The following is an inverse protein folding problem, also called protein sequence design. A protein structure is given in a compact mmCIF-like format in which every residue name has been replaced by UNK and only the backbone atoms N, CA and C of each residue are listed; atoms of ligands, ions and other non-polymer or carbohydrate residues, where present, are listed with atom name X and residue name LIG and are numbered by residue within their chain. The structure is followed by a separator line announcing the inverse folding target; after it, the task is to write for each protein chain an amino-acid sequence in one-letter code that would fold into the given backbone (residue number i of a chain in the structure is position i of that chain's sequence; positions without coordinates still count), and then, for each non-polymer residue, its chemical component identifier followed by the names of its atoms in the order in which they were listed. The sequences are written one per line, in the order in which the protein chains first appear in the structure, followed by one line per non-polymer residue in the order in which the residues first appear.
data_IF_374992908553
#
_entry.id   IF_374992908553
#
_cell.length_a   1.000
_cell.length_b   1.000
_cell.length_c   1.000
_cell.angle_alpha   90.00
_cell.angle_beta   90.00
_cell.angle_gamma   90.00
#
_symmetry.space_group_name_H-M   'P 1'
#
loop_
_entity.id
_entity.type
_entity.pdbx_description
1 polymer ?
#
# COMPACT_ATOMS: atom_id res chain seq x y z
N UNK A 1 23.38 29.53 -23.19
CA UNK A 1 23.32 29.47 -21.37
C UNK A 1 22.49 31.03 -21.80
N UNK A 2 21.13 31.00 -22.08
CA UNK A 2 20.53 32.12 -21.48
C UNK A 2 18.88 32.47 -21.74
N UNK A 3 18.66 31.79 -20.29
CA UNK A 3 17.04 31.72 -20.11
C UNK A 3 16.71 31.54 -18.75
N UNK A 4 17.87 32.11 -17.43
CA UNK A 4 17.80 31.78 -16.00
C UNK A 4 16.32 33.24 -15.66
N UNK A 5 16.67 34.24 -16.77
CA UNK A 5 15.94 35.43 -16.14
C UNK A 5 14.81 35.50 -17.04
N UNK A 6 13.92 34.52 -17.39
CA UNK A 6 12.23 34.87 -18.04
C UNK A 6 11.55 33.62 -18.37
N UNK A 7 10.27 33.74 -18.41
CA UNK A 7 9.24 32.74 -18.79
C UNK A 7 9.51 31.72 -19.82
N UNK A 8 9.93 30.70 -19.75
CA UNK A 8 9.92 29.52 -21.05
C UNK A 8 8.62 29.52 -22.01
N UNK A 9 7.62 30.52 -21.85
CA UNK A 9 6.05 30.48 -22.02
C UNK A 9 5.71 31.20 -23.13
N UNK A 10 5.93 32.67 -22.24
CA UNK A 10 5.59 33.74 -22.48
C UNK A 10 6.94 34.53 -23.03
N UNK A 11 8.31 34.31 -22.39
CA UNK A 11 9.05 34.93 -22.66
C UNK A 11 9.53 36.45 -22.15
N UNK A 12 8.48 36.16 -21.20
CA UNK A 12 8.64 37.79 -20.36
C UNK A 12 9.95 37.28 -19.12
N UNK A 13 10.61 38.68 -18.96
CA UNK A 13 11.77 38.73 -18.20
C UNK A 13 11.10 38.87 -16.56
N UNK A 14 11.44 37.85 -15.85
CA UNK A 14 10.86 37.70 -14.00
C UNK A 14 11.38 39.27 -13.75
N UNK A 15 10.10 39.93 -12.85
CA UNK A 15 10.19 40.70 -12.19
C UNK A 15 9.07 40.82 -11.04
N UNK A 16 8.78 41.94 -10.33
CA UNK A 16 8.20 42.05 -9.12
C UNK A 16 6.72 42.06 -9.32
N UNK A 17 6.21 42.20 -10.53
CA UNK A 17 4.95 41.79 -11.41
C UNK A 17 4.88 40.37 -11.81
N UNK A 18 6.02 40.07 -13.02
CA UNK A 18 5.90 38.71 -13.36
C UNK A 18 7.11 37.79 -12.29
N UNK A 19 6.41 36.70 -11.14
CA UNK A 19 7.45 36.48 -10.43
C UNK A 19 7.65 35.11 -10.96
N UNK A 20 8.64 34.50 -10.48
CA UNK A 20 8.93 32.54 -11.13
C UNK A 20 8.48 32.27 -9.74
N UNK A 21 7.98 31.03 -10.76
CA UNK A 21 7.62 30.12 -9.84
C UNK A 21 7.46 28.39 -10.00
N UNK A 22 8.35 28.03 -8.43
CA UNK A 22 8.89 26.94 -9.09
C UNK A 22 8.12 25.35 -9.24
N UNK A 23 8.20 24.66 -9.99
CA UNK A 23 7.67 23.45 -10.55
C UNK A 23 8.52 22.43 -9.23
N UNK A 24 7.73 21.06 -9.42
CA UNK A 24 8.27 20.25 -8.28
C UNK A 24 9.42 19.37 -9.38
N UNK A 25 9.75 19.30 -10.68
CA UNK A 25 10.26 19.07 -11.37
C UNK A 25 11.47 20.06 -11.21
N UNK A 26 11.84 21.39 -10.53
CA UNK A 26 12.92 22.42 -10.34
C UNK A 26 12.84 23.68 -11.46
N UNK A 27 12.01 23.43 -12.22
CA UNK A 27 11.63 24.72 -13.28
C UNK A 27 10.90 25.68 -13.36
N UNK A 28 11.19 26.95 -13.85
CA UNK A 28 10.57 27.98 -13.11
C UNK A 28 9.19 28.40 -14.72
N UNK A 29 8.16 28.95 -14.02
CA UNK A 29 7.23 29.90 -14.74
C UNK A 29 6.63 31.25 -14.09
N UNK A 30 6.07 31.33 -14.72
CA UNK A 30 5.57 33.07 -14.12
C UNK A 30 3.56 32.68 -13.99
N UNK A 31 3.58 32.84 -12.81
CA UNK A 31 2.06 32.44 -12.13
C UNK A 31 0.76 32.39 -13.81
N UNK A 32 1.00 33.52 -14.37
CA UNK A 32 -0.13 33.76 -15.29
C UNK A 32 -0.10 32.62 -16.45
N UNK A 33 1.25 31.96 -16.53
CA UNK A 33 1.61 31.19 -17.72
C UNK A 33 1.10 29.86 -16.76
N UNK A 34 1.26 29.46 -15.81
CA UNK A 34 1.14 28.37 -14.57
C UNK A 34 -0.58 28.08 -14.88
N UNK A 35 -1.18 29.24 -14.21
CA UNK A 35 -2.77 29.28 -14.22
C UNK A 35 -3.52 28.85 -15.93
N UNK A 36 -2.88 29.48 -16.85
CA UNK A 36 -3.31 29.29 -18.11
C UNK A 36 -2.88 27.51 -18.72
N UNK A 37 -1.61 27.28 -18.22
CA UNK A 37 -1.14 25.77 -18.55
C UNK A 37 -2.06 24.43 -17.54
N UNK A 38 -2.82 25.05 -16.74
CA UNK A 38 -3.59 24.06 -15.97
C UNK A 38 -4.54 23.63 -16.40
N UNK A 39 -4.37 22.21 -17.29
CA UNK A 39 -6.11 21.61 -17.64
C UNK A 39 -6.42 20.41 -16.90
N UNK A 40 -7.18 20.44 -16.85
CA UNK A 40 -7.90 19.19 -15.81
C UNK A 40 -7.59 19.10 -14.29
N UNK A 41 -7.02 19.96 -13.66
CA UNK A 41 -6.54 19.95 -12.04
C UNK A 41 -4.67 19.34 -12.36
N UNK A 42 -4.31 19.25 -13.68
CA UNK A 42 -3.02 19.12 -14.03
C UNK A 42 -2.09 19.90 -15.16
N UNK A 43 -0.93 19.96 -14.52
CA UNK A 43 0.03 21.42 -15.16
C UNK A 43 1.51 20.33 -16.10
N UNK A 44 1.78 20.32 -16.87
CA UNK A 44 3.12 19.79 -17.91
C UNK A 44 4.21 20.14 -17.99
N UNK A 45 4.80 20.49 -17.22
CA UNK A 45 6.07 21.20 -17.35
C UNK A 45 6.65 21.72 -19.09
N UNK A 46 6.59 22.82 -19.41
CA UNK A 46 6.96 22.76 -20.80
C UNK A 46 8.41 22.28 -21.01
N UNK A 47 9.13 22.30 -20.18
CA UNK A 47 10.97 21.81 -20.28
C UNK A 47 11.37 20.52 -20.34
N UNK A 48 10.68 19.61 -19.26
CA UNK A 48 11.00 18.50 -19.45
C UNK A 48 9.42 17.09 -19.26
N UNK A 49 8.65 17.96 -19.63
CA UNK A 49 6.86 17.34 -19.53
C UNK A 49 6.49 16.44 -18.63
N UNK A 50 7.03 16.61 -17.80
CA UNK A 50 7.12 15.82 -16.28
C UNK A 50 5.42 16.88 -16.09
N UNK A 51 3.88 16.01 -15.43
CA UNK A 51 3.18 16.39 -15.17
C UNK A 51 2.96 16.59 -13.54
N UNK A 52 2.45 17.52 -13.27
CA UNK A 52 2.16 17.78 -11.85
C UNK A 52 0.92 18.19 -11.33
N UNK A 53 0.16 17.82 -10.11
CA UNK A 53 -0.85 18.16 -10.01
C UNK A 53 -1.09 19.55 -9.55
N UNK A 54 -1.90 20.15 -9.80
CA UNK A 54 -2.50 21.62 -9.77
C UNK A 54 -3.51 21.89 -9.84
N UNK A 55 -4.27 23.24 -9.28
CA UNK A 55 -5.47 24.03 -9.39
C UNK A 55 -5.64 25.05 -9.85
N UNK A 56 -4.59 25.89 -9.28
CA UNK A 56 -4.07 27.05 -9.23
C UNK A 56 -2.33 27.31 -9.37
N UNK A 57 -1.89 28.75 -9.59
CA UNK A 57 -0.97 29.05 -9.56
C UNK A 57 0.12 29.19 -8.21
N UNK A 58 -0.97 29.17 -7.38
CA UNK A 58 -0.64 29.27 -5.29
C UNK A 58 -0.31 27.72 -5.35
N UNK A 59 -0.33 26.48 -6.09
CA UNK A 59 0.05 25.32 -5.54
C UNK A 59 1.32 25.11 -5.71
N UNK A 60 2.00 26.14 -6.42
CA UNK A 60 3.56 26.36 -6.89
C UNK A 60 4.39 27.48 -6.25
N UNK A 61 5.36 27.56 -5.09
CA UNK A 61 5.87 27.98 -4.46
C UNK A 61 6.36 29.66 -5.72
N UNK A 62 6.58 30.84 -4.54
CA UNK A 62 7.47 31.98 -5.63
C UNK A 62 9.16 31.58 -5.44
N UNK A 63 9.94 31.32 -6.72
CA UNK A 63 11.24 31.14 -6.47
C UNK A 63 12.15 33.05 -5.71
N UNK A 64 12.24 32.51 -4.66
CA UNK A 64 13.22 34.37 -4.20
C UNK A 64 14.00 34.08 -4.38
N UNK A 65 14.93 32.88 -4.69
CA UNK A 65 16.37 32.53 -5.37
C UNK A 65 16.66 33.47 -6.36
N UNK A 66 15.55 33.29 -7.54
CA UNK A 66 15.92 33.88 -8.95
C UNK A 66 15.36 35.56 -8.79
N UNK A 67 14.61 35.67 -7.67
CA UNK A 67 14.70 37.36 -7.59
C UNK A 67 15.81 37.55 -6.90
N UNK A 68 15.98 37.31 -6.02
CA UNK A 68 17.37 37.93 -5.65
C UNK A 68 18.51 37.86 -6.19
N UNK A 69 18.64 37.17 -7.53
CA UNK A 69 19.89 37.10 -8.63
C UNK A 69 19.44 38.17 -9.13
N UNK A 70 17.87 38.24 -9.90
CA UNK A 70 17.55 39.47 -10.63
C UNK A 70 18.17 41.12 -10.34
N UNK A 71 17.48 41.30 -8.68
CA UNK A 71 18.04 42.37 -7.89
C UNK A 71 19.39 42.65 -7.70
N UNK A 72 20.23 41.87 -7.58
CA UNK A 72 21.57 42.12 -7.78
C UNK A 72 22.02 42.36 -8.48
N UNK A 73 21.65 41.82 -10.21
CA UNK A 73 22.19 42.05 -11.77
C UNK A 73 21.72 43.64 -11.97
N UNK A 74 20.82 44.02 -11.28
CA UNK A 74 19.65 45.27 -11.58
C UNK A 74 20.91 46.64 -11.66
N UNK A 75 21.30 45.79 -10.17
CA UNK A 75 22.27 47.20 -8.99
C UNK A 75 24.06 47.12 -9.35
N UNK A 76 24.26 47.72 -10.30
CA UNK A 76 26.06 47.32 -10.61
C UNK A 76 26.28 48.30 -9.53
N UNK A 77 27.13 47.23 -8.62
CA UNK A 77 27.78 47.48 -7.67
C UNK A 77 28.82 48.93 -7.68
N UNK A 78 28.08 50.04 -7.21
CA UNK A 78 28.88 51.40 -7.02
C UNK A 78 30.38 51.16 -7.04
N UNK A 79 31.46 51.35 -7.22
CA UNK A 79 32.79 51.59 -7.10
C UNK A 79 33.34 52.14 -5.57
N UNK A 80 33.08 51.97 -4.52
CA UNK A 80 33.78 52.32 -3.58
C UNK A 80 34.55 53.32 -3.36
N UNK A 81 34.09 54.40 -3.42
CA UNK A 81 34.99 55.63 -3.31
C UNK A 81 35.75 55.93 -1.52
N UNK A 82 36.98 55.29 -2.12
CA UNK A 82 38.12 55.68 -0.67
C UNK A 82 37.43 56.99 0.18
N UNK A 83 36.76 57.09 0.98
CA UNK A 83 36.99 58.43 2.09
C UNK A 83 37.90 57.63 2.93
N UNK A 84 39.37 58.68 3.41
CA UNK A 84 39.94 58.40 4.46
C UNK A 84 39.41 59.03 5.72
N UNK A 85 39.16 58.29 6.63
CA UNK A 85 39.11 58.67 8.05
C UNK A 85 40.10 58.21 8.81
N UNK A 86 40.01 59.31 9.77
CA UNK A 86 40.78 59.10 11.02
C UNK A 86 40.82 57.75 12.09
N UNK A 87 41.83 57.56 12.83
CA UNK A 87 42.15 57.29 14.16
C UNK A 87 40.80 57.13 15.02
N UNK A 88 40.53 55.70 14.69
CA UNK A 88 39.46 54.82 15.86
C UNK A 88 38.92 53.12 15.66
N UNK A 89 40.70 52.79 16.04
CA UNK A 89 41.26 51.28 15.89
C UNK A 89 41.12 51.13 17.57
N UNK A 90 39.72 50.41 18.04
CA UNK A 90 39.35 49.58 18.73
C UNK A 90 38.13 48.97 19.15
N UNK A 91 37.03 49.73 18.74
CA UNK A 91 35.66 49.51 18.87
C UNK A 91 34.96 48.49 17.76
N UNK A 92 34.99 48.89 16.31
CA UNK A 92 34.46 48.48 15.30
C UNK A 92 35.00 47.04 14.93
N UNK A 93 36.76 46.74 15.01
CA UNK A 93 36.98 45.12 15.09
C UNK A 93 36.37 44.45 16.03
N UNK A 94 35.91 44.83 17.32
CA UNK A 94 35.49 43.81 18.32
C UNK A 94 34.31 43.31 17.94
N UNK A 95 33.75 44.46 17.96
CA UNK A 95 31.76 44.46 17.38
C UNK A 95 31.79 43.25 16.20
N UNK A 96 32.50 43.52 15.36
CA UNK A 96 32.50 42.42 14.11
C UNK A 96 33.12 41.12 13.87
N UNK A 97 33.85 41.30 15.25
CA UNK A 97 35.12 39.85 15.48
C UNK A 97 33.53 38.64 16.69
N UNK A 98 32.55 39.83 17.08
CA UNK A 98 31.85 39.55 18.18
C UNK A 98 30.42 38.89 16.99
N UNK A 99 30.21 39.41 16.45
CA UNK A 99 29.09 39.44 15.18
C UNK A 99 29.73 37.96 14.53
N UNK A 100 31.06 37.65 14.24
CA UNK A 100 31.73 36.71 12.77
C UNK A 100 31.58 35.12 13.96
N UNK A 101 31.95 35.47 15.34
CA UNK A 101 32.03 33.86 16.35
C UNK A 101 30.73 33.84 16.73
N UNK A 102 29.34 34.66 16.68
CA UNK A 102 28.18 34.38 16.82
C UNK A 102 27.84 33.22 15.66
N UNK A 103 27.80 34.26 14.48
CA UNK A 103 27.34 32.96 13.23
C UNK A 103 27.98 32.24 12.93
N UNK A 104 29.89 31.62 14.02
CA UNK A 104 30.18 30.75 13.79
C UNK A 104 29.39 29.80 14.13
N UNK A 105 29.09 30.25 15.51
CA UNK A 105 28.57 29.11 16.88
C UNK A 105 27.38 28.73 16.44
N UNK A 106 26.54 29.49 15.55
CA UNK A 106 24.79 29.39 15.20
C UNK A 106 25.24 28.24 13.54
N UNK A 107 26.69 28.09 13.08
CA UNK A 107 26.48 27.34 11.80
C UNK A 107 26.90 25.87 12.90
N UNK A 108 27.97 26.28 13.99
CA UNK A 108 28.28 24.74 14.53
C UNK A 108 26.72 24.06 15.18
N UNK A 109 26.00 24.75 15.51
CA UNK A 109 24.76 24.39 16.46
C UNK A 109 24.14 23.29 15.32
N UNK A 110 23.80 24.44 13.77
CA UNK A 110 22.95 23.57 12.88
C UNK A 110 23.42 22.20 12.39
N UNK A 111 25.20 22.22 12.04
CA UNK A 111 25.71 21.58 11.84
C UNK A 111 25.48 20.02 12.96
N UNK A 112 25.65 19.84 13.80
CA UNK A 112 25.35 19.05 15.20
C UNK A 112 23.83 18.69 14.66
N UNK A 113 23.18 19.88 14.88
CA UNK A 113 21.25 19.46 14.77
C UNK A 113 21.28 19.03 13.12
N UNK A 114 22.03 18.88 12.52
CA UNK A 114 21.98 18.17 10.90
C UNK A 114 22.56 16.69 10.96
N UNK A 115 23.40 16.20 12.03
CA UNK A 115 23.98 15.40 12.08
C UNK A 115 23.42 14.37 13.22
N UNK A 116 22.69 14.78 14.00
CA UNK A 116 22.01 14.23 14.82
C UNK A 116 20.52 14.10 14.26
N UNK A 117 19.77 14.94 13.35
CA UNK A 117 18.58 14.36 11.97
C UNK A 117 19.26 13.23 11.18
N UNK A 118 20.46 13.34 10.75
CA UNK A 118 21.12 12.27 10.11
C UNK A 118 20.93 10.63 11.09
N UNK A 119 21.45 10.89 12.22
CA UNK A 119 21.47 9.50 12.85
C UNK A 119 19.95 9.38 12.96
N UNK A 120 18.99 9.83 13.32
CA UNK A 120 17.42 9.39 13.43
C UNK A 120 17.11 8.73 11.81
N UNK A 121 17.48 9.49 11.02
CA UNK A 121 17.05 8.82 9.59
C UNK A 121 17.62 7.97 9.71
N UNK A 122 19.03 7.58 9.94
CA UNK A 122 19.90 6.10 9.76
C UNK A 122 18.90 5.10 10.73
N UNK A 123 18.51 5.37 11.88
CA UNK A 123 17.49 4.74 13.47
C UNK A 123 16.89 4.21 12.32
N UNK A 124 15.63 5.04 11.70
CA UNK A 124 14.48 4.80 10.89
C UNK A 124 14.44 3.71 9.91
N UNK A 125 15.43 3.84 8.65
CA UNK A 125 15.64 3.30 7.52
C UNK A 125 16.16 1.72 8.54
N UNK A 126 16.84 1.94 9.56
CA UNK A 126 16.95 0.25 10.18
C UNK A 126 15.58 -0.07 10.64
N UNK A 127 15.03 0.15 11.08
CA UNK A 127 13.86 -0.04 11.65
C UNK A 127 12.64 -0.18 10.58
N UNK A 128 12.92 0.55 9.13
CA UNK A 128 12.01 -0.07 8.21
C UNK A 128 12.07 -1.23 7.59
N UNK A 129 13.81 -1.33 7.61
CA UNK A 129 14.23 -2.65 7.29
C UNK A 129 14.24 -3.78 8.27
N UNK A 130 13.86 -3.85 9.03
CA UNK A 130 13.81 -4.83 9.92
C UNK A 130 12.19 -5.13 9.45
N UNK A 131 11.33 -4.16 9.85
CA UNK A 131 10.15 -4.50 9.55
C UNK A 131 9.81 -5.36 8.63
N UNK A 132 10.13 -4.82 7.46
CA UNK A 132 10.22 -5.22 5.91
C UNK A 132 10.27 -6.85 6.03
N UNK A 133 11.87 -6.83 6.44
CA UNK A 133 12.34 -8.51 6.66
C UNK A 133 11.56 -9.32 7.64
N UNK A 134 10.65 -8.83 8.70
CA UNK A 134 9.62 -9.59 9.30
C UNK A 134 8.85 -10.28 8.59
N UNK A 135 8.06 -9.13 7.93
CA UNK A 135 6.48 -9.45 6.36
C UNK A 135 7.09 -10.23 5.61
N UNK A 136 8.06 -10.00 5.07
CA UNK A 136 8.85 -10.96 4.35
C UNK A 136 8.63 -12.49 4.58
N UNK A 137 9.44 -12.58 5.93
CA UNK A 137 9.32 -13.52 6.96
C UNK A 137 7.86 -14.16 7.15
N UNK A 138 6.73 -13.80 7.16
CA UNK A 138 5.27 -13.87 7.49
C UNK A 138 4.67 -14.74 5.77
N UNK A 139 5.41 -14.37 4.92
CA UNK A 139 4.66 -14.66 3.28
C UNK A 139 4.74 -16.05 3.25
N UNK A 140 6.32 -16.92 3.55
CA UNK A 140 6.08 -18.24 3.22
C UNK A 140 4.62 -18.92 4.01
N UNK A 141 4.85 -18.59 5.10
CA UNK A 141 3.32 -19.24 6.25
C UNK A 141 2.40 -19.00 5.40
N UNK A 142 1.97 -17.84 5.01
CA UNK A 142 0.55 -17.33 4.51
C UNK A 142 0.42 -17.91 3.04
N UNK A 143 1.67 -18.45 2.34
CA UNK A 143 1.31 -19.13 1.21
C UNK A 143 1.23 -20.73 1.20
N UNK A 144 1.49 -21.24 2.19
CA UNK A 144 1.84 -22.74 2.51
C UNK A 144 0.46 -22.82 3.58
N UNK A 145 -0.47 -21.95 4.27
CA UNK A 145 -1.70 -21.87 4.09
C UNK A 145 -2.98 -21.85 3.45
N UNK A 146 -2.63 -21.14 2.40
CA UNK A 146 -3.53 -20.72 0.74
C UNK A 146 -3.30 -21.86 0.22
N UNK A 147 -1.88 -22.62 0.34
CA UNK A 147 -1.76 -23.86 -0.83
C UNK A 147 -2.60 -25.14 -0.02
N UNK A 148 -2.63 -25.47 1.60
CA UNK A 148 -3.17 -26.39 2.03
C UNK A 148 -4.78 -26.11 1.93
N UNK A 149 -5.24 -25.19 1.87
CA UNK A 149 -6.93 -24.99 2.01
C UNK A 149 -6.95 -25.33 0.78
N UNK A 150 -6.06 -24.95 -0.44
CA UNK A 150 -6.31 -25.04 -1.97
C UNK A 150 -6.85 -26.53 -2.05
N UNK A 151 -6.15 -27.76 -1.75
CA UNK A 151 -5.81 -28.59 -1.17
C UNK A 151 -7.07 -29.20 -1.18
N UNK A 152 -7.51 -29.03 0.26
CA UNK A 152 -8.47 -29.62 0.54
C UNK A 152 -9.78 -29.30 -0.01
N UNK A 153 -9.72 -28.32 -0.84
CA UNK A 153 -11.04 -27.76 -1.64
C UNK A 153 -11.24 -28.66 -2.68
N UNK A 154 -9.45 -29.15 -3.17
CA UNK A 154 -10.11 -29.98 -4.43
C UNK A 154 -10.62 -31.54 -4.16
N UNK A 155 -10.00 -31.68 -2.65
CA UNK A 155 -10.17 -32.76 -2.09
C UNK A 155 -11.93 -32.76 -1.64
N UNK A 156 -12.37 -32.05 -1.61
CA UNK A 156 -13.87 -32.00 -1.42
C UNK A 156 -14.62 -32.09 -2.20
N UNK A 157 -14.21 -31.00 -3.56
CA UNK A 157 -14.21 -31.31 -4.99
C UNK A 157 -14.89 -32.63 -5.52
N UNK A 158 -13.80 -33.24 -5.26
CA UNK A 158 -13.63 -34.78 -5.41
C UNK A 158 -14.36 -36.02 -5.39
N UNK A 159 -14.62 -35.69 -3.84
CA UNK A 159 -15.95 -36.14 -2.93
C UNK A 159 -17.21 -35.79 -3.43
N UNK A 160 -17.18 -34.39 -3.69
CA UNK A 160 -18.87 -33.51 -4.21
C UNK A 160 -18.99 -34.73 -5.37
N UNK A 161 -17.91 -34.64 -6.21
CA UNK A 161 -18.25 -35.47 -8.08
C UNK A 161 -18.53 -37.19 -7.72
N UNK A 162 -17.88 -37.53 -6.76
CA UNK A 162 -17.75 -38.85 -6.74
C UNK A 162 -18.87 -39.14 -5.71
N UNK A 163 -19.76 -38.75 -5.11
CA UNK A 163 -21.09 -38.58 -4.40
C UNK A 163 -21.95 -38.55 -5.49
N UNK A 164 -22.03 -37.62 -6.53
CA UNK A 164 -23.11 -37.43 -7.13
C UNK A 164 -23.18 -38.43 -8.43
N UNK A 165 -22.02 -39.24 -8.67
CA UNK A 165 -22.10 -40.24 -9.48
C UNK A 165 -22.94 -41.45 -8.78
N UNK A 166 -22.96 -41.49 -7.75
CA UNK A 166 -23.58 -42.83 -6.50
C UNK A 166 -24.67 -42.12 -6.63
N UNK A 167 -25.68 -40.99 -6.53
CA UNK A 167 -26.43 -40.73 -6.31
C UNK A 167 -27.02 -41.29 -7.69
N UNK A 168 -26.54 -40.60 -9.22
CA UNK A 168 -26.97 -40.78 -10.34
C UNK A 168 -27.11 -42.57 -10.64
N UNK A 169 -26.26 -42.94 -9.87
CA UNK A 169 -26.43 -44.34 -10.35
C UNK A 169 -27.78 -45.17 -9.59
N UNK A 170 -27.61 -44.84 -8.73
CA UNK A 170 -28.99 -45.27 -7.92
C UNK A 170 -30.24 -44.48 -7.97
N UNK A 171 -30.41 -43.25 -8.76
CA UNK A 171 -31.65 -42.96 -9.65
C UNK A 171 -31.73 -43.97 -10.64
N UNK A 172 -30.71 -44.50 -11.65
CA UNK A 172 -31.03 -45.33 -12.33
C UNK A 172 -31.14 -46.31 -12.30
N UNK A 173 -30.67 -46.72 -11.36
CA UNK A 173 -30.94 -48.71 -10.62
C UNK A 173 -32.32 -48.72 -10.20
N UNK A 174 -33.03 -47.40 -9.19
CA UNK A 174 -34.51 -47.44 -8.56
C UNK A 174 -35.64 -47.21 -10.11
N UNK A 175 -35.15 -46.18 -10.91
CA UNK A 175 -35.94 -46.42 -12.19
C UNK A 175 -35.86 -48.11 -12.74
N UNK A 176 -34.75 -49.16 -13.03
CA UNK A 176 -34.82 -50.22 -13.62
C UNK A 176 -35.77 -50.84 -12.55
N UNK A 177 -35.67 -50.44 -11.81
CA UNK A 177 -36.56 -51.61 -10.42
C UNK A 177 -38.09 -50.97 -10.63
N UNK A 178 -38.38 -49.62 -10.61
CA UNK A 178 -39.91 -49.49 -10.60
C UNK A 178 -40.34 -50.12 -11.95
N UNK A 179 -39.64 -49.93 -13.36
CA UNK A 179 -39.72 -50.68 -14.04
C UNK A 179 -40.00 -51.94 -14.43
N UNK A 180 -38.86 -52.95 -13.68
CA UNK A 180 -39.66 -54.45 -13.64
C UNK A 180 -40.69 -54.63 -12.65
N UNK A 181 -41.08 -53.83 -11.78
CA UNK A 181 -42.00 -54.21 -10.71
C UNK A 181 -43.46 -53.92 -11.56
N UNK A 182 -43.53 -52.99 -12.33
CA UNK A 182 -44.41 -52.31 -13.44
C UNK A 182 -45.08 -53.93 -14.00
N UNK A 183 -43.94 -54.08 -14.84
CA UNK A 183 -44.23 -55.84 -15.42
C UNK A 183 -44.45 -56.38 -14.81
N UNK A 184 -43.91 -56.91 -13.77
CA UNK A 184 -44.47 -58.45 -12.79
C UNK A 184 -45.56 -58.03 -12.56
N UNK A 185 -45.91 -57.07 -12.23
CA UNK A 185 -47.39 -56.62 -11.55
C UNK A 185 -48.44 -56.95 -12.89
N UNK A 186 -48.29 -56.76 -14.65
CA UNK A 186 -48.84 -57.22 -15.48
C UNK A 186 -48.90 -58.33 -16.10
N UNK A 187 -47.66 -59.19 -15.27
CA UNK A 187 -47.64 -60.95 -15.52
C UNK A 187 -48.44 -61.92 -14.53
N UNK A 188 -48.03 -61.04 -13.30
CA UNK A 188 -48.94 -61.68 -12.29
C UNK A 188 -50.57 -61.79 -12.90
N UNK A 189 -51.25 -60.88 -13.54
CA UNK A 189 -52.44 -60.70 -13.99
C UNK A 189 -52.38 -61.96 -15.26
N UNK A 190 -51.74 -62.25 -15.83
CA UNK A 190 -51.60 -62.89 -16.71
C UNK A 190 -51.26 -64.62 -16.62
N UNK A 191 -50.66 -65.24 -15.76
CA UNK A 191 -50.20 -66.31 -15.05
C UNK A 191 -49.00 -66.63 -15.69
N UNK A 192 -48.43 -65.87 -16.42
CA UNK A 192 -46.64 -66.26 -16.43
C UNK A 192 -45.65 -66.30 -15.66
N UNK A 193 -45.62 -66.84 -14.46
CA UNK A 193 -44.95 -66.27 -13.32
C UNK A 193 -43.17 -66.58 -13.36
N UNK A 194 -43.23 -67.68 -14.10
CA UNK A 194 -41.62 -68.04 -13.70
C UNK A 194 -40.45 -67.42 -14.39
N UNK A 195 -40.90 -66.24 -15.65
CA UNK A 195 -39.78 -65.47 -16.16
C UNK A 195 -39.94 -64.12 -15.54
N UNK A 196 -40.75 -63.48 -14.96
CA UNK A 196 -40.94 -62.99 -13.83
C UNK A 196 -40.39 -62.81 -12.99
N UNK A 197 -40.18 -63.92 -12.37
CA UNK A 197 -38.74 -64.10 -10.93
C UNK A 197 -37.52 -63.89 -11.26
N UNK A 198 -37.34 -64.43 -12.37
CA UNK A 198 -35.43 -64.17 -12.54
C UNK A 198 -35.34 -62.53 -12.56
N UNK A 199 -36.19 -61.52 -13.69
CA UNK A 199 -35.72 -60.73 -13.56
C UNK A 199 -36.13 -60.01 -12.44
N UNK A 200 -36.84 -59.87 -11.60
CA UNK A 200 -36.98 -59.55 -10.15
C UNK A 200 -36.20 -59.90 -8.89
N UNK A 201 -35.49 -60.99 -8.83
CA UNK A 201 -34.28 -61.41 -8.49
C UNK A 201 -32.85 -60.59 -8.70
N UNK A 202 -32.64 -61.14 -10.11
CA UNK A 202 -31.42 -60.25 -10.33
C UNK A 202 -31.72 -58.39 -10.17
N UNK A 203 -32.78 -57.65 -10.05
CA UNK A 203 -33.13 -56.37 -9.78
C UNK A 203 -32.64 -56.17 -8.26
N UNK A 204 -33.50 -57.17 -7.59
CA UNK A 204 -33.21 -57.09 -5.92
C UNK A 204 -31.81 -57.49 -5.96
N UNK A 205 -31.33 -58.22 -6.07
CA UNK A 205 -29.59 -58.46 -5.70
C UNK A 205 -28.85 -57.35 -6.41
N UNK A 206 -29.11 -56.48 -7.40
CA UNK A 206 -28.44 -55.26 -8.05
C UNK A 206 -28.70 -54.13 -7.14
N UNK A 207 -29.75 -54.34 -6.55
CA UNK A 207 -29.99 -52.85 -5.57
C UNK A 207 -29.94 -53.34 -4.36
N UNK A 208 -29.22 -54.42 -3.80
CA UNK A 208 -28.80 -54.60 -2.81
C UNK A 208 -27.14 -54.58 -2.44
N UNK A 209 -26.70 -54.78 -3.63
CA UNK A 209 -25.14 -54.64 -3.86
C UNK A 209 -24.55 -53.21 -3.73
N UNK A 210 -25.54 -52.75 -4.42
CA UNK A 210 -25.40 -51.41 -3.81
C UNK A 210 -25.91 -50.34 -2.95
N UNK A 211 -26.68 -50.99 -2.23
CA UNK A 211 -27.22 -50.35 -0.86
C UNK A 211 -25.41 -50.99 -0.06
N UNK A 212 -24.83 -52.07 0.09
CA UNK A 212 -24.07 -52.22 0.82
C UNK A 212 -23.12 -51.62 0.31
N UNK A 213 -22.44 -51.27 -0.90
CA UNK A 213 -21.62 -50.23 -1.18
C UNK A 213 -21.53 -48.96 -0.85
N UNK A 214 -23.32 -48.37 -0.48
CA UNK A 214 -23.19 -46.90 -0.19
C UNK A 214 -22.99 -47.14 1.35
N UNK A 215 -23.28 -47.97 2.19
CA UNK A 215 -22.61 -48.74 3.43
C UNK A 215 -21.26 -48.37 4.14
N UNK A 216 -20.80 -48.59 2.82
CA UNK A 216 -18.81 -48.61 3.09
C UNK A 216 -18.58 -47.45 2.76
N UNK A 217 -19.17 -46.41 2.10
CA UNK A 217 -19.07 -45.48 1.37
C UNK A 217 -19.10 -43.94 1.74
N UNK A 218 -20.14 -43.90 3.01
CA UNK A 218 -20.53 -43.11 3.41
C UNK A 218 -19.97 -42.76 4.72
N UNK A 219 -19.60 -42.13 5.28
CA UNK A 219 -19.06 -41.22 4.85
C UNK A 219 -17.19 -41.24 5.00
N UNK A 220 -16.36 -40.65 3.94
CA UNK A 220 -14.69 -39.96 4.31
C UNK A 220 -15.03 -39.67 5.32
N UNK A 221 -14.88 -39.51 6.56
CA UNK A 221 -15.12 -38.80 7.59
C UNK A 221 -13.66 -37.78 7.53
N UNK A 222 -12.29 -38.92 7.18
CA UNK A 222 -10.83 -38.15 7.14
C UNK A 222 -10.84 -36.75 6.69
N UNK A 223 -11.72 -36.80 5.51
CA UNK A 223 -11.46 -35.35 3.89
C UNK A 223 -12.43 -34.32 4.81
N UNK A 224 -13.81 -34.63 6.08
CA UNK A 224 -14.21 -33.90 6.33
C UNK A 224 -13.61 -33.39 7.84
N UNK A 225 -13.43 -34.06 8.76
CA UNK A 225 -12.32 -33.36 9.34
C UNK A 225 -11.23 -33.07 9.71
N UNK A 226 -9.94 -33.26 8.35
CA UNK A 226 -9.27 -32.05 7.91
C UNK A 226 -9.70 -31.30 7.26
N UNK A 227 -11.00 -30.75 6.83
CA UNK A 227 -11.33 -30.07 6.39
C UNK A 227 -11.60 -28.77 7.60
N UNK A 228 -12.25 -29.65 8.46
CA UNK A 228 -12.61 -29.07 9.76
C UNK A 228 -11.51 -28.43 10.87
N UNK A 229 -10.01 -28.86 10.63
CA UNK A 229 -9.07 -28.83 11.48
C UNK A 229 -8.62 -27.36 10.45
N UNK A 230 -8.16 -27.28 9.66
CA UNK A 230 -7.81 -26.41 8.88
C UNK A 230 -8.79 -24.93 8.41
N UNK A 231 -9.92 -25.19 8.74
CA UNK A 231 -10.91 -24.23 9.07
C UNK A 231 -10.42 -23.43 10.20
N UNK A 232 -10.74 -24.35 11.17
CA UNK A 232 -9.69 -23.24 12.67
C UNK A 232 -9.32 -22.82 12.19
N UNK A 233 -7.84 -23.47 12.33
CA UNK A 233 -6.51 -23.48 12.08
C UNK A 233 -6.62 -21.72 11.35
N UNK A 234 -7.27 -21.29 10.46
CA UNK A 234 -7.42 -20.18 9.43
C UNK A 234 -8.03 -18.90 9.65
N UNK A 235 -8.72 -19.63 10.82
CA UNK A 235 -9.89 -18.54 11.34
C UNK A 235 -8.76 -18.25 12.82
N UNK A 236 -8.23 -18.61 12.81
CA UNK A 236 -7.83 -18.41 14.32
C UNK A 236 -6.74 -17.53 13.87
N UNK A 237 -5.69 -17.88 12.71
CA UNK A 237 -4.93 -16.98 12.02
C UNK A 237 -5.46 -15.78 11.39
N UNK A 238 -6.41 -15.38 10.94
CA UNK A 238 -7.59 -14.23 10.68
C UNK A 238 -7.50 -13.31 11.52
N UNK A 239 -8.24 -13.70 12.70
CA UNK A 239 -8.63 -13.33 14.15
C UNK A 239 -7.16 -12.42 14.33
N UNK A 240 -6.01 -13.45 14.71
CA UNK A 240 -4.67 -12.89 15.13
C UNK A 240 -4.42 -11.90 14.30
N UNK A 241 -4.65 -11.92 13.16
CA UNK A 241 -4.07 -10.25 12.20
C UNK A 241 -5.34 -9.47 12.29
N UNK A 242 -6.50 -9.63 12.40
CA UNK A 242 -7.97 -8.72 12.33
C UNK A 242 -7.82 -7.49 13.67
N UNK A 243 -6.69 -8.01 14.95
CA UNK A 243 -6.85 -7.92 16.43
C UNK A 243 -6.35 -6.74 16.24
N UNK A 244 -4.75 -6.50 15.29
CA UNK A 244 -3.66 -6.17 15.42
C UNK A 244 -4.28 -4.63 14.41
N UNK A 245 -5.49 -4.75 13.12
CA UNK A 245 -6.24 -3.54 12.55
C UNK A 245 -6.29 -2.58 13.19
N UNK A 246 -7.41 -3.29 14.27
CA UNK A 246 -8.39 -2.21 15.02
C UNK A 246 -7.61 -1.68 15.93
N UNK A 247 -6.51 -2.23 16.52
CA UNK A 247 -5.80 -1.36 17.25
C UNK A 247 -4.64 -0.60 16.41
N UNK A 248 -4.21 -0.96 15.36
CA UNK A 248 -3.34 0.17 14.55
C UNK A 248 -4.32 1.10 13.67
N UNK A 249 -5.48 1.47 13.03
CA UNK A 249 -6.43 2.14 12.74
C UNK A 249 -6.68 3.03 13.71
N UNK A 250 -7.18 2.88 15.10
CA UNK A 250 -7.50 3.74 16.04
C UNK A 250 -5.98 4.42 16.55
N UNK A 251 -4.75 4.11 16.31
CA UNK A 251 -3.57 4.88 16.59
C UNK A 251 -2.97 5.66 15.54
N UNK A 252 -3.29 5.01 14.09
CA UNK A 252 -2.97 6.05 12.98
C UNK A 252 -3.72 7.33 13.12
N UNK A 253 -5.23 6.79 13.50
CA UNK A 253 -6.11 8.21 12.96
C UNK A 253 -5.49 9.09 13.75
N UNK A 254 -5.20 8.94 15.42
CA UNK A 254 -5.04 9.77 15.84
C UNK A 254 -3.45 11.02 15.95
N UNK A 255 -2.80 10.28 14.91
CA UNK A 255 -1.24 10.87 14.65
C UNK A 255 -1.87 11.75 13.13
N UNK A 256 -2.51 11.22 12.28
CA UNK A 256 -3.60 12.61 11.18
C UNK A 256 -4.11 13.73 11.23
N UNK A 257 -4.91 13.83 12.60
CA UNK A 257 -5.71 15.19 13.38
C UNK A 257 -4.82 16.09 14.18
N UNK A 258 -3.65 15.48 14.37
CA UNK A 258 -2.65 16.35 15.01
C UNK A 258 -1.22 16.97 14.34
N UNK A 259 -1.65 18.30 14.80
CA UNK A 259 -0.11 19.22 14.07
C UNK A 259 0.90 18.83 14.38
N UNK A 260 1.51 17.54 14.78
CA UNK A 260 2.82 17.01 14.84
C UNK A 260 3.75 17.15 13.87
N UNK A 261 4.55 17.59 14.60
CA UNK A 261 6.31 18.00 13.55
C UNK A 261 6.61 16.88 13.39
N UNK A 262 7.68 16.82 12.46
CA UNK A 262 8.48 15.28 11.86
C UNK A 262 9.11 14.89 12.92
N UNK A 263 9.67 15.23 13.89
CA UNK A 263 10.34 14.38 15.08
C UNK A 263 9.13 13.98 15.89
N UNK A 264 7.72 14.55 16.39
CA UNK A 264 7.27 13.61 17.04
C UNK A 264 6.26 12.34 16.46
N UNK A 265 6.62 12.69 15.54
CA UNK A 265 6.03 11.29 14.60
C UNK A 265 6.83 10.46 14.50
N UNK A 266 8.16 10.67 14.77
CA UNK A 266 9.58 9.77 14.72
C UNK A 266 9.73 8.92 16.18
N UNK A 267 9.46 10.12 17.14
CA UNK A 267 9.66 9.54 18.59
C UNK A 267 8.05 8.45 19.10
N UNK A 268 6.90 8.69 18.14
CA UNK A 268 6.24 8.51 18.86
C UNK A 268 6.46 6.70 18.08
N UNK A 269 6.55 6.17 16.57
CA UNK A 269 7.30 5.38 15.66
C UNK A 269 8.28 4.34 16.51
N UNK A 270 9.79 5.19 17.26
CA UNK A 270 10.36 4.49 18.22
C UNK A 270 10.10 4.74 19.48
N UNK A 271 9.12 4.86 20.08
CA UNK A 271 9.19 4.69 21.91
C UNK A 271 9.78 5.81 22.25
N UNK A 272 11.06 6.30 21.94
CA UNK A 272 11.94 6.97 23.21
C UNK A 272 11.99 8.35 22.66
N UNK A 273 11.58 9.48 23.54
CA UNK A 273 11.74 11.02 23.19
C UNK A 273 13.31 11.50 22.77
N UNK A 274 12.99 11.93 22.01
CA UNK A 274 14.24 12.92 21.55
C UNK A 274 13.91 13.93 21.87
N UNK A 275 15.11 14.54 22.43
CA UNK A 275 15.71 15.82 23.02
C UNK A 275 15.89 16.92 22.06
N UNK A 276 14.77 17.91 22.17
CA UNK A 276 14.43 19.01 21.65
C UNK A 276 15.67 19.97 21.83
N UNK A 277 16.50 20.95 21.67
CA UNK A 277 17.18 21.88 22.08
C UNK A 277 16.14 23.42 22.23
N UNK A 278 15.98 23.26 23.54
CA UNK A 278 15.03 24.48 24.00
C UNK A 278 15.71 25.78 23.52
N UNK A 279 15.56 26.36 22.37
CA UNK A 279 15.98 27.73 22.45
C UNK A 279 15.82 28.32 23.24
N UNK A 280 17.12 29.58 23.84
CA UNK A 280 16.87 30.20 24.69
C UNK A 280 17.13 31.24 24.15
#
# INVERSE_FOLDING_TARGET
MEHLNSCNICMDHFNEDVRPRVLPCGHDLCGSCITKSIKRGSLACPQCQHSHRATTESDFPINYRVESLLSAIKHPLSPVVSQKSSRGKGEAGKKWQALFNEEKDNLKDLIATCEDMKADYLEYEHLLSQRRDEHEGCLPRIQDLIYKNQEIMKHIDGEKKRLSGILKEGEERKKCALGILCKYNSVIKTKDIIHGSDEVERCFNSLQEWKEQCERMIPNVETFTLSEKLLQQTEVALMEMSHDDEKAETDFLDLSGSSFSTVEKVQWITGKPLQVPVSA
#
